data_IF_982099225466
#
_entry.id   IF_982099225466
#
_cell.length_a   1.000
_cell.length_b   1.000
_cell.length_c   1.000
_cell.angle_alpha   90.00
_cell.angle_beta   90.00
_cell.angle_gamma   90.00
#
_symmetry.space_group_name_H-M   'P 1'
#
loop_
_entity.id
_entity.type
_entity.pdbx_description
1 polymer ?
#
# COMPACT_ATOMS: atom_id res chain seq x y z
N UNK A 1 13.49 5.19 0.65
CA UNK A 1 12.33 6.35 1.72
C UNK A 1 11.21 6.41 1.20
N UNK A 2 10.21 6.48 2.32
CA UNK A 2 8.74 6.33 1.77
C UNK A 2 8.30 8.10 1.16
N UNK A 3 7.65 8.26 0.70
CA UNK A 3 7.34 9.36 0.42
C UNK A 3 6.51 10.00 1.68
N UNK A 4 6.46 11.33 1.81
CA UNK A 4 5.60 11.45 3.28
C UNK A 4 3.90 11.24 3.63
N UNK A 5 3.30 10.90 2.34
CA UNK A 5 2.10 10.39 2.21
C UNK A 5 2.00 8.99 2.52
N UNK A 6 3.15 8.50 2.14
CA UNK A 6 3.21 6.91 2.92
C UNK A 6 3.85 6.79 4.15
N UNK A 7 4.76 7.87 4.74
CA UNK A 7 4.81 8.16 6.61
C UNK A 7 3.95 8.27 6.86
N UNK A 8 3.01 9.09 6.64
CA UNK A 8 1.65 9.52 7.05
C UNK A 8 0.78 8.07 7.50
N UNK A 9 0.64 7.31 6.61
CA UNK A 9 -0.04 6.30 6.29
C UNK A 9 0.33 4.97 7.15
N UNK A 10 1.78 4.79 7.55
CA UNK A 10 2.44 4.23 8.20
C UNK A 10 2.23 4.63 9.69
N UNK A 11 2.20 5.86 10.30
CA UNK A 11 2.21 6.45 11.47
C UNK A 11 0.52 6.31 11.82
N UNK A 12 -0.38 6.59 11.11
CA UNK A 12 -1.62 6.17 11.21
C UNK A 12 -2.34 4.64 11.55
N UNK A 13 -1.55 3.68 10.95
CA UNK A 13 -1.42 2.33 11.19
C UNK A 13 -0.86 1.91 12.69
N UNK A 14 0.15 2.56 12.89
CA UNK A 14 0.65 2.30 14.22
C UNK A 14 0.14 2.79 15.33
N UNK A 15 -0.50 4.25 15.22
CA UNK A 15 -1.43 4.79 16.16
C UNK A 15 -2.71 4.25 16.23
N UNK A 16 -3.05 3.49 15.30
CA UNK A 16 -4.28 2.45 15.58
C UNK A 16 -3.53 0.83 15.90
N UNK A 17 -2.29 0.48 16.47
CA UNK A 17 -1.84 -0.74 17.09
C UNK A 17 -1.97 -1.69 15.89
N UNK A 18 -2.18 -1.43 14.68
CA UNK A 18 -1.75 -2.20 13.27
C UNK A 18 -0.37 -2.35 13.52
N UNK A 19 0.16 -3.98 12.95
CA UNK A 19 1.09 -4.33 12.60
C UNK A 19 1.21 -4.27 11.11
N UNK A 20 1.01 -3.20 10.60
CA UNK A 20 0.96 -3.20 9.31
C UNK A 20 2.26 -2.37 8.41
N UNK A 21 2.71 -3.32 7.42
CA UNK A 21 4.01 -2.39 6.39
C UNK A 21 3.76 -1.98 5.45
N UNK A 22 3.62 -0.15 5.17
CA UNK A 22 3.33 0.49 4.04
C UNK A 22 4.65 0.67 3.41
N UNK A 23 4.29 -0.56 2.42
CA UNK A 23 5.29 -0.36 0.71
C UNK A 23 4.79 0.45 -0.03
N UNK A 24 5.83 1.52 -0.74
CA UNK A 24 6.13 2.20 -1.64
C UNK A 24 6.41 1.73 -2.83
N UNK A 25 5.33 1.24 -4.11
CA UNK A 25 6.12 0.41 -5.25
C UNK A 25 6.53 1.19 -5.87
N UNK A 26 7.81 1.09 -6.93
CA UNK A 26 8.11 1.94 -8.00
C UNK A 26 7.11 1.97 -9.68
N UNK A 27 6.01 0.74 -9.44
CA UNK A 27 5.65 0.96 -10.51
C UNK A 27 4.38 1.30 -10.36
N UNK A 28 3.45 1.71 -11.49
CA UNK A 28 2.18 2.78 -11.79
C UNK A 28 1.22 2.06 -11.25
N UNK A 29 0.66 1.80 -9.87
CA UNK A 29 -0.30 1.19 -9.32
C UNK A 29 -1.27 1.62 -9.58
N UNK A 30 -2.00 2.54 -10.45
CA UNK A 30 -3.15 3.20 -11.29
C UNK A 30 -4.21 2.00 -11.56
N UNK A 31 -3.98 1.34 -11.35
CA UNK A 31 -5.22 0.18 -11.22
C UNK A 31 -5.24 -0.97 -10.27
N UNK A 32 -5.96 -1.49 -9.47
CA UNK A 32 -5.44 -2.51 -8.68
C UNK A 32 -5.15 -3.32 -9.60
N UNK A 33 -5.40 -3.88 -10.58
CA UNK A 33 -4.62 -4.90 -11.32
C UNK A 33 -3.33 -4.52 -11.38
N UNK A 34 -2.65 -3.74 -11.78
CA UNK A 34 -1.42 -3.32 -11.99
C UNK A 34 -0.59 -3.25 -10.11
N UNK A 35 -1.34 -2.79 -9.16
CA UNK A 35 -1.21 -3.51 -7.99
C UNK A 35 -0.67 -4.99 -7.91
N UNK A 36 -1.96 -5.38 -8.00
CA UNK A 36 -1.59 -6.89 -7.89
C UNK A 36 -0.79 -7.54 -8.58
N UNK A 37 -0.45 -7.31 -9.65
CA UNK A 37 0.66 -7.55 -10.26
C UNK A 37 1.70 -7.46 -10.00
N UNK A 38 2.13 -5.97 -8.97
CA UNK A 38 3.09 -5.38 -8.90
C UNK A 38 3.67 -6.32 -7.79
N UNK A 39 2.39 -6.38 -6.69
CA UNK A 39 2.94 -7.46 -5.30
C UNK A 39 3.01 -8.53 -5.73
N UNK A 40 2.14 -9.46 -6.95
CA UNK A 40 2.58 -10.88 -6.80
C UNK A 40 1.11 -11.76 -5.99
N UNK A 41 -0.08 -10.34 -5.76
CA UNK A 41 -1.30 -11.07 -4.86
C UNK A 41 -1.99 -10.74 -5.47
N UNK A 42 -3.23 -11.05 -5.57
CA UNK A 42 -4.80 -11.19 -6.82
C UNK A 42 -5.11 -10.13 -6.26
N UNK A 43 -6.17 -9.93 -7.19
CA UNK A 43 -6.44 -8.25 -7.60
C UNK A 43 -7.98 -8.13 -6.78
N UNK A 44 -9.03 -9.18 -6.44
CA UNK A 44 -9.73 -9.01 -5.15
C UNK A 44 -9.00 -8.85 -3.79
N UNK A 45 -7.60 -8.87 -3.25
CA UNK A 45 -6.74 -8.24 -2.18
C UNK A 45 -6.59 -6.80 -2.41
N UNK A 46 -7.00 -6.51 -3.50
CA UNK A 46 -6.41 -4.85 -3.54
C UNK A 46 -7.95 -3.81 -3.11
N UNK A 47 -8.37 -3.50 -2.18
CA UNK A 47 -9.40 -2.43 -1.58
C UNK A 47 -8.48 -1.36 -2.35
N UNK A 48 -10.34 -0.92 -2.86
CA UNK A 48 -10.07 0.55 -3.42
C UNK A 48 -11.00 1.54 -2.76
N UNK A 49 -10.35 2.57 -1.78
CA UNK A 49 -11.00 3.45 -1.05
C UNK A 49 -12.05 4.44 -1.86
#
# INVERSE_FOLDING_TARGET
>A
MLSKSAESIQKALEQKGLTCTVVELASSTRTAADAAHTIGCEVGQIIKS
#
